data_IF_763602518303
#
_entry.id   IF_763602518303
#
_cell.length_a   1.000
_cell.length_b   1.000
_cell.length_c   1.000
_cell.angle_alpha   90.00
_cell.angle_beta   90.00
_cell.angle_gamma   90.00
#
_symmetry.space_group_name_H-M   'P 1'
#
loop_
_entity.id
_entity.type
_entity.pdbx_description
1 polymer ?
#
# COMPACT_ATOMS: atom_id res chain seq x y z
N UNK A 1 -6.83 2.99 -1.58
CA UNK A 1 -7.65 2.79 -0.44
C UNK A 1 -7.97 4.80 -0.80
N UNK A 2 -8.74 5.00 -0.01
CA UNK A 2 -9.12 6.35 0.28
C UNK A 2 -10.00 6.56 1.48
N UNK A 3 -10.02 7.50 2.20
CA UNK A 3 -10.16 8.02 3.57
C UNK A 3 -11.62 8.36 3.68
N UNK A 4 -12.21 8.42 2.83
CA UNK A 4 -13.95 8.06 3.03
C UNK A 4 -14.69 6.95 2.49
N UNK A 5 -13.85 5.87 1.45
CA UNK A 5 -15.01 4.92 0.78
C UNK A 5 -13.81 3.57 1.33
N UNK A 6 -12.43 3.26 1.43
CA UNK A 6 -11.75 2.56 2.70
C UNK A 6 -11.04 1.85 1.22
N UNK A 7 -11.65 0.86 0.72
CA UNK A 7 -10.93 0.35 -0.22
C UNK A 7 -12.05 0.60 -1.96
N UNK A 8 -11.33 0.53 -2.53
CA UNK A 8 -12.14 1.60 -3.97
C UNK A 8 -10.65 0.40 -5.27
N UNK A 9 -11.97 0.12 -6.26
CA UNK A 9 -11.11 -0.40 -7.72
C UNK A 9 -10.77 0.08 -8.25
N UNK A 10 -10.08 0.53 -9.55
CA UNK A 10 -9.82 1.56 -10.00
C UNK A 10 -10.85 2.07 -11.38
N UNK A 11 -11.45 1.56 -10.99
CA UNK A 11 -13.20 1.88 -12.02
C UNK A 11 -14.33 2.33 -11.42
N UNK A 12 -14.08 2.31 -9.88
CA UNK A 12 -15.18 2.80 -9.09
C UNK A 12 -15.24 4.41 -9.15
N UNK A 13 -16.41 5.02 -9.31
CA UNK A 13 -16.57 6.40 -9.27
C UNK A 13 -16.60 7.28 -7.78
N UNK A 14 -16.00 8.47 -7.71
CA UNK A 14 -15.80 8.49 -6.50
C UNK A 14 -16.15 10.25 -6.44
N UNK A 15 -16.99 10.61 -5.48
CA UNK A 15 -17.53 12.30 -5.19
C UNK A 15 -15.74 12.93 -5.02
N UNK A 16 -16.13 14.54 -5.06
CA UNK A 16 -14.68 15.04 -4.29
C UNK A 16 -15.21 15.02 -2.89
N UNK A 17 -13.97 15.02 -2.27
CA UNK A 17 -14.18 15.19 -0.89
C UNK A 17 -12.65 15.68 -0.34
N UNK A 18 -12.85 16.25 0.91
CA UNK A 18 -11.35 16.68 1.89
C UNK A 18 -11.43 16.24 2.80
N UNK A 19 -11.26 14.62 3.06
CA UNK A 19 -10.89 14.31 4.08
C UNK A 19 -9.57 13.34 4.25
N UNK A 20 -8.86 13.67 5.48
CA UNK A 20 -7.74 12.24 5.42
C UNK A 20 -7.89 11.50 6.25
N UNK A 21 -7.17 10.59 5.90
CA UNK A 21 -7.35 8.96 6.71
C UNK A 21 -6.86 8.77 8.00
N UNK A 22 -7.84 8.33 8.98
CA UNK A 22 -7.44 8.03 10.36
C UNK A 22 -7.35 6.65 10.69
N UNK A 23 -6.29 6.06 10.48
CA UNK A 23 -5.95 4.67 10.53
C UNK A 23 -6.33 4.26 11.80
N UNK A 24 -7.01 4.96 13.25
CA UNK A 24 -7.84 4.31 14.56
C UNK A 24 -9.15 4.19 13.96
N UNK A 25 -9.59 5.10 13.10
CA UNK A 25 -11.29 5.22 12.69
C UNK A 25 -11.24 3.41 11.82
N UNK A 26 -10.73 3.45 11.06
CA UNK A 26 -10.69 2.26 10.14
C UNK A 26 -10.39 1.26 10.34
N UNK A 27 -9.76 0.86 11.33
CA UNK A 27 -8.80 -0.38 12.20
C UNK A 27 -10.02 -0.59 12.97
N UNK A 28 -10.67 0.23 13.89
CA UNK A 28 -12.02 0.17 14.96
C UNK A 28 -13.14 -0.37 13.91
N UNK A 29 -13.53 0.40 12.56
CA UNK A 29 -14.31 0.10 11.68
C UNK A 29 -14.23 -1.49 11.19
N UNK A 30 -13.27 -2.29 11.24
CA UNK A 30 -12.86 -3.56 10.38
C UNK A 30 -12.23 -3.25 9.05
N UNK A 31 -11.59 -2.43 8.75
CA UNK A 31 -10.92 -2.20 7.10
C UNK A 31 -9.74 -3.48 7.01
N UNK A 32 -9.30 -3.84 8.56
CA UNK A 32 -8.13 -5.09 7.95
C UNK A 32 -8.99 -6.23 7.42
N UNK A 33 -10.13 -6.31 8.24
CA UNK A 33 -10.85 -7.57 7.71
C UNK A 33 -11.54 -7.33 6.55
N UNK A 34 -12.04 -6.74 6.46
CA UNK A 34 -12.49 -6.34 5.06
C UNK A 34 -11.56 -6.65 3.63
N UNK A 35 -10.01 -6.43 4.32
CA UNK A 35 -8.92 -7.16 3.09
C UNK A 35 -9.11 -7.76 2.97
N UNK A 36 -8.93 -8.58 4.41
CA UNK A 36 -8.44 -10.02 4.54
C UNK A 36 -9.78 -10.96 3.56
N UNK A 37 -10.70 -10.25 3.59
CA UNK A 37 -12.21 -10.78 3.33
C UNK A 37 -11.92 -10.64 1.39
N UNK A 38 -11.73 -9.60 1.12
CA UNK A 38 -11.70 -9.39 0.00
C UNK A 38 -10.37 -10.11 -0.84
N UNK A 39 -8.90 -10.26 -0.41
CA UNK A 39 -8.22 -10.72 -0.93
C UNK A 39 -8.92 -12.37 -0.87
N UNK A 40 -9.20 -13.29 0.03
CA UNK A 40 -9.59 -14.45 0.12
C UNK A 40 -10.71 -15.10 -0.80
N UNK A 41 -12.21 -13.90 -1.06
CA UNK A 41 -12.74 -14.19 -1.76
C UNK A 41 -12.64 -14.16 -3.60
N UNK A 42 -11.69 -13.53 -3.72
CA UNK A 42 -10.69 -13.13 -5.03
C UNK A 42 -9.82 -13.96 -5.14
N UNK A 43 -9.50 -14.46 -4.12
CA UNK A 43 -8.09 -15.77 -4.66
C UNK A 43 -6.77 -15.15 -4.90
N UNK A 44 -6.67 -13.65 -5.08
CA UNK A 44 -5.27 -13.22 -4.40
C UNK A 44 -4.27 -14.04 -4.20
N UNK A 45 -3.81 -13.81 -5.11
CA UNK A 45 -1.88 -14.36 -4.43
C UNK A 45 -1.01 -14.12 -4.32
N UNK A 46 -0.76 -13.10 -4.88
CA UNK A 46 0.05 -11.71 -4.44
C UNK A 46 -0.35 -10.38 -4.37
N UNK A 47 -0.24 -9.61 -2.97
CA UNK A 47 -0.46 -8.66 -2.40
C UNK A 47 0.94 -7.37 -2.56
N UNK A 48 0.97 -6.21 -3.38
CA UNK A 48 2.23 -5.18 -3.24
C UNK A 48 1.12 -4.28 -2.84
N UNK A 49 1.86 -3.55 -1.89
CA UNK A 49 1.35 -2.09 -1.15
C UNK A 49 2.27 -1.35 -1.69
N UNK A 50 1.84 0.24 -2.01
CA UNK A 50 3.07 1.29 -2.01
C UNK A 50 2.90 2.73 -1.15
N UNK A 51 3.60 2.77 -0.18
CA UNK A 51 3.32 3.78 0.96
C UNK A 51 4.31 5.04 1.18
N UNK A 52 3.48 6.09 1.56
CA UNK A 52 4.40 6.82 2.46
C UNK A 52 4.76 6.26 3.75
N UNK A 53 5.97 6.47 4.56
CA UNK A 53 6.34 5.51 5.86
C UNK A 53 5.20 5.78 6.57
N UNK A 54 5.08 7.21 7.07
CA UNK A 54 4.15 7.89 7.53
C UNK A 54 3.03 7.89 7.44
N UNK A 55 2.16 7.15 6.57
CA UNK A 55 0.77 7.27 5.98
C UNK A 55 -0.21 6.73 6.86
N UNK A 56 -1.11 7.18 7.49
CA UNK A 56 -2.48 6.33 7.80
C UNK A 56 -2.24 5.00 7.37
N UNK A 57 -2.44 5.25 5.52
CA UNK A 57 -2.82 3.68 4.91
C UNK A 57 -2.31 2.95 5.38
N UNK A 58 0.06 2.98 5.26
CA UNK A 58 0.14 1.75 5.56
C UNK A 58 0.22 1.55 7.27
N UNK A 59 -0.21 1.96 8.09
CA UNK A 59 -0.73 1.45 9.61
C UNK A 59 -2.02 0.52 9.52
N UNK A 60 -2.90 0.57 8.58
CA UNK A 60 -3.96 -0.15 7.94
C UNK A 60 -3.56 -1.69 7.71
N UNK A 61 -2.84 -1.31 6.38
CA UNK A 61 -2.10 -2.42 5.72
C UNK A 61 -1.18 -3.31 7.07
N UNK A 62 -0.63 -2.80 7.73
CA UNK A 62 0.43 -3.33 8.74
C UNK A 62 -0.33 -3.87 9.83
N UNK A 63 -1.99 -3.72 10.04
CA UNK A 63 -2.94 -4.11 11.28
C UNK A 63 -3.50 -5.72 10.29
N UNK A 64 -3.08 -5.59 9.18
CA UNK A 64 -4.22 -6.86 8.25
C UNK A 64 -3.60 -7.98 9.10
N UNK A 65 -4.01 -9.32 9.42
CA UNK A 65 -3.85 -10.30 9.65
C UNK A 65 -3.47 -11.36 8.92
N UNK A 66 -2.17 -11.31 8.04
CA UNK A 66 -1.44 -11.61 6.89
C UNK A 66 -0.79 -12.99 7.01
N UNK A 67 -0.85 -13.31 8.18
CA UNK A 67 -0.05 -15.11 8.94
C UNK A 67 -1.80 -15.54 8.98
N UNK A 68 -2.68 -15.20 9.40
CA UNK A 68 -3.94 -16.45 9.19
C UNK A 68 -4.42 -15.71 8.26
N UNK A 69 -4.36 -15.23 6.96
CA UNK A 69 -5.34 -14.96 5.68
C UNK A 69 -3.93 -15.71 4.87
N UNK A 70 -3.26 -16.06 5.01
CA UNK A 70 -2.16 -16.79 4.34
C UNK A 70 -2.50 -18.27 4.46
N UNK A 71 -2.85 -18.81 6.08
CA UNK A 71 -3.38 -20.04 6.40
C UNK A 71 -4.31 -20.61 5.89
N UNK A 72 -5.62 -19.46 6.06
CA UNK A 72 -7.26 -19.82 5.28
C UNK A 72 -7.35 -19.98 3.85
N UNK A 73 -5.97 -18.80 3.02
CA UNK A 73 -6.26 -18.40 1.35
C UNK A 73 -4.77 -18.94 0.70
N UNK A 74 -5.49 -18.49 -1.19
CA UNK A 74 -4.04 -18.92 -1.67
C UNK A 74 -3.52 -17.65 -2.19
N UNK A 75 -2.87 -17.05 -0.64
CA UNK A 75 -1.73 -16.00 -0.63
C UNK A 75 -0.38 -16.18 -0.42
N UNK A 76 0.42 -16.22 -1.43
CA UNK A 76 1.79 -16.86 -1.53
C UNK A 76 2.92 -15.50 -1.17
N UNK A 77 2.50 -14.16 -1.22
CA UNK A 77 3.26 -12.74 -1.22
C UNK A 77 2.24 -12.14 -0.89
N UNK A 78 2.37 -11.44 0.55
CA UNK A 78 2.15 -10.11 0.53
C UNK A 78 3.59 -9.02 1.03
N UNK A 79 3.58 -8.24 0.33
CA UNK A 79 5.00 -7.09 0.39
C UNK A 79 4.20 -5.76 0.83
N UNK A 80 4.85 -4.71 1.34
CA UNK A 80 4.58 -3.73 1.37
C UNK A 80 5.83 -2.63 1.14
N UNK A 81 6.26 -1.92 0.13
CA UNK A 81 7.06 -1.34 0.00
C UNK A 81 6.36 0.33 0.30
N UNK A 82 7.48 0.84 0.74
CA UNK A 82 7.50 2.66 1.59
C UNK A 82 8.52 3.38 1.16
N UNK A 83 8.18 5.02 0.93
CA UNK A 83 9.26 5.81 0.48
C UNK A 83 9.40 6.77 2.27
N UNK A 84 10.46 6.63 2.58
CA UNK A 84 10.99 7.17 3.58
C UNK A 84 11.73 8.98 2.91
N UNK A 85 10.63 9.47 2.69
CA UNK A 85 10.80 10.81 2.26
C UNK A 85 11.79 11.80 3.24
N UNK A 86 12.72 12.28 2.84
CA UNK A 86 13.69 13.19 3.46
C UNK A 86 14.18 14.02 2.24
N UNK A 87 14.32 15.13 3.11
CA UNK A 87 14.58 16.23 2.33
C UNK A 87 13.63 17.74 2.10
N UNK A 88 14.03 19.31 1.47
CA UNK A 88 13.39 20.18 1.23
C UNK A 88 11.84 19.91 0.14
N UNK A 89 10.97 20.84 0.53
CA UNK A 89 9.57 20.38 -0.10
C UNK A 89 8.55 19.89 0.31
N UNK A 90 7.57 19.76 -0.31
CA UNK A 90 5.95 19.44 0.18
C UNK A 90 5.82 18.45 -0.57
N UNK A 91 5.66 17.62 0.68
CA UNK A 91 5.65 15.99 1.15
C UNK A 91 4.27 15.80 0.06
N UNK A 92 3.29 16.90 0.11
CA UNK A 92 1.92 16.77 -0.64
C UNK A 92 2.28 16.78 -2.07
N UNK A 93 3.15 17.06 -2.78
CA UNK A 93 3.30 17.14 -4.00
C UNK A 93 4.83 15.91 -4.56
N UNK A 94 5.26 15.78 -3.95
CA UNK A 94 7.28 14.89 -4.18
C UNK A 94 6.53 13.33 -3.88
N UNK A 95 5.84 12.58 -2.63
CA UNK A 95 5.71 11.69 -2.28
C UNK A 95 4.30 10.92 -3.37
N UNK A 96 3.68 11.84 -3.78
CA UNK A 96 2.29 11.25 -5.12
C UNK A 96 3.39 10.81 -5.92
N UNK A 97 4.13 11.82 -6.72
CA UNK A 97 5.00 11.60 -7.80
C UNK A 97 5.93 10.55 -7.49
N UNK A 98 6.63 9.82 -6.44
CA UNK A 98 7.81 9.31 -6.36
C UNK A 98 6.70 7.76 -6.04
N UNK A 99 5.69 7.91 -5.31
CA UNK A 99 5.10 6.37 -5.43
C UNK A 99 4.14 6.36 -6.85
N UNK A 100 3.90 7.04 -7.86
CA UNK A 100 3.65 6.79 -8.75
C UNK A 100 4.83 6.24 -9.79
N UNK A 101 5.76 6.73 -9.88
CA UNK A 101 7.04 6.20 -10.42
C UNK A 101 7.73 5.10 -9.86
N UNK A 102 7.75 4.99 -8.59
CA UNK A 102 8.00 3.33 -7.92
C UNK A 102 6.84 2.19 -8.54
N UNK A 103 5.97 2.76 -8.74
CA UNK A 103 4.29 1.63 -9.05
C UNK A 103 4.66 1.82 -10.39
N UNK A 104 5.58 2.45 -11.19
CA UNK A 104 5.71 2.26 -13.04
C UNK A 104 6.83 1.18 -12.95
N UNK A 105 8.14 1.79 -11.83
CA UNK A 105 9.32 0.89 -12.19
C UNK A 105 8.89 -0.44 -12.06
N UNK A 106 8.07 -0.80 -10.88
CA UNK A 106 7.50 -2.47 -10.34
C UNK A 106 6.89 -3.38 -11.39
N UNK A 107 5.89 -2.26 -12.36
CA UNK A 107 5.21 -2.72 -13.60
C UNK A 107 6.44 -3.02 -14.49
N UNK A 108 7.25 -2.17 -14.93
CA UNK A 108 7.98 -2.11 -16.00
C UNK A 108 9.14 -3.11 -15.82
N UNK A 109 9.61 -3.68 -14.23
CA UNK A 109 10.47 -5.17 -14.08
C UNK A 109 9.56 -6.28 -14.02
N UNK A 110 8.71 -6.18 -14.81
CA UNK A 110 7.47 -7.58 -15.01
C UNK A 110 7.25 -7.63 -13.45
N UNK A 111 7.08 -7.31 -12.54
CA UNK A 111 6.85 -7.53 -11.13
C UNK A 111 7.90 -8.16 -10.26
N UNK A 112 9.73 -7.77 -10.32
CA UNK A 112 10.35 -8.17 -10.22
C UNK A 112 10.73 -7.65 -8.47
N UNK A 113 10.76 -8.35 -7.90
CA UNK A 113 10.55 -7.75 -6.48
C UNK A 113 12.11 -7.21 -5.30
N UNK A 114 13.36 -7.32 -6.34
CA UNK A 114 14.72 -7.64 -5.87
C UNK A 114 15.07 -5.60 -6.63
N UNK A 115 14.95 -5.77 -7.96
CA UNK A 115 15.86 -4.35 -8.10
C UNK A 115 15.19 -3.60 -8.94
N UNK A 116 13.65 -3.40 -8.71
CA UNK A 116 13.04 -2.65 -9.52
C UNK A 116 13.05 -1.07 -9.18
N UNK A 117 13.47 -0.79 -8.12
CA UNK A 117 14.21 0.46 -7.30
C UNK A 117 15.28 0.80 -7.10
N UNK A 118 15.83 1.44 -7.51
CA UNK A 118 17.21 1.94 -8.00
C UNK A 118 17.19 2.51 -6.55
N UNK A 119 18.63 2.53 -5.76
CA UNK A 119 18.71 3.05 -4.00
C UNK A 119 20.18 3.94 -4.59
N UNK A 120 19.58 5.55 -4.67
CA UNK A 120 18.58 6.04 -3.81
C UNK A 120 17.87 6.38 -4.76
N UNK A 121 16.12 6.41 -4.98
CA UNK A 121 15.27 6.27 -5.66
C UNK A 121 15.03 8.26 -5.49
N UNK A 122 15.67 8.62 -6.80
CA UNK A 122 15.71 10.18 -6.51
C UNK A 122 16.56 10.93 -5.40
N UNK A 123 17.09 10.10 -4.92
CA UNK A 123 18.20 10.27 -3.33
C UNK A 123 16.80 9.80 -2.37
N UNK A 124 15.79 9.39 -2.23
CA UNK A 124 14.78 8.53 -1.24
C UNK A 124 15.05 7.34 -0.83
N UNK A 125 15.21 7.24 0.26
CA UNK A 125 15.11 5.27 0.51
C UNK A 125 13.38 4.88 0.33
N UNK A 126 14.04 3.83 -0.29
CA UNK A 126 12.43 2.64 -0.21
C UNK A 126 12.74 1.63 0.48
N UNK A 127 12.09 1.13 2.17
CA UNK A 127 12.26 0.19 2.49
C UNK A 127 11.22 -0.55 2.42
N UNK A 128 11.01 -1.29 2.70
CA UNK A 128 9.84 -2.86 2.22
C UNK A 128 10.11 -3.84 3.49
N UNK A 129 8.84 -4.57 3.56
CA UNK A 129 8.42 -5.69 4.60
C UNK A 129 7.68 -6.44 3.78
N UNK A 130 7.88 -7.64 4.08
CA UNK A 130 7.25 -8.83 3.53
C UNK A 130 6.71 -9.19 5.26
N UNK A 131 5.42 -9.47 4.85
CA UNK A 131 4.29 -9.26 5.70
C UNK A 131 4.15 -11.42 6.09
N UNK A 132 4.63 -12.16 5.35
CA UNK A 132 4.60 -13.82 4.87
C UNK A 132 6.07 -13.98 4.53
#
# INVERSE_FOLDING_TARGET
MSAVYGILTPSERIQNYDMQMAAVHWKRHGLPKIIEEYIEQNNITHVYGFFSRTADYIKIMKSVDWKQLNVRSNLQLSRTYSINFQGPGSPYKVVPQLLGELVYSFINSEFNQEYFYENPFHGQLVDFTSHI
#
